data_IF_901082952293
#
_entry.id   IF_901082952293
#
_cell.length_a   1.000
_cell.length_b   1.000
_cell.length_c   1.000
_cell.angle_alpha   90.00
_cell.angle_beta   90.00
_cell.angle_gamma   90.00
#
_symmetry.space_group_name_H-M   'P 1'
#
loop_
_entity.id
_entity.type
_entity.pdbx_description
1 polymer ?
#
# COMPACT_ATOMS: atom_id res chain seq x y z
N UNK A 1 -23.63 -0.62 -18.93
CA UNK A 1 -22.98 -1.56 -17.67
C UNK A 1 -24.09 -1.03 -16.98
N UNK A 2 -25.46 -1.19 -16.15
CA UNK A 2 -26.16 -0.92 -15.11
C UNK A 2 -25.69 -1.09 -13.93
N UNK A 3 -25.49 -0.50 -13.11
CA UNK A 3 -24.94 -0.64 -11.61
C UNK A 3 -25.61 -1.20 -10.89
N UNK A 4 -25.72 -2.24 -10.96
CA UNK A 4 -26.02 -3.18 -8.86
C UNK A 4 -27.59 -2.79 -8.88
N UNK A 5 -28.25 -3.86 -9.45
CA UNK A 5 -29.71 -4.31 -8.95
C UNK A 5 -29.15 -5.09 -7.32
N UNK A 6 -28.36 -4.37 -6.65
CA UNK A 6 -28.14 -4.64 -5.09
C UNK A 6 -29.25 -4.33 -4.32
N UNK A 7 -29.99 -5.01 -3.33
CA UNK A 7 -31.27 -4.91 -2.52
C UNK A 7 -30.45 -3.65 -1.73
N UNK A 8 -31.18 -2.66 -1.00
CA UNK A 8 -30.90 -1.69 -0.79
C UNK A 8 -30.12 0.02 -1.73
N UNK A 9 -30.18 0.07 -2.93
CA UNK A 9 -29.85 0.72 -4.02
C UNK A 9 -31.06 2.10 -3.41
N UNK A 10 -30.19 2.86 -3.45
CA UNK A 10 -31.58 3.75 -3.31
C UNK A 10 -32.23 4.21 -4.84
N UNK A 11 -31.45 4.18 -6.18
CA UNK A 11 -32.16 4.26 -7.29
C UNK A 11 -31.63 3.79 -8.25
N UNK A 12 -32.51 2.86 -8.95
CA UNK A 12 -31.80 1.78 -9.67
C UNK A 12 -31.96 2.08 -11.29
N UNK A 13 -32.55 2.83 -11.41
CA UNK A 13 -32.60 3.82 -12.60
C UNK A 13 -31.88 5.03 -13.04
N UNK A 14 -30.76 5.06 -11.44
CA UNK A 14 -30.22 6.17 -11.97
C UNK A 14 -29.01 5.99 -12.35
N UNK A 15 -28.23 6.95 -13.49
CA UNK A 15 -26.76 6.50 -14.35
C UNK A 15 -26.06 7.59 -13.74
N UNK A 16 -25.19 7.43 -12.28
CA UNK A 16 -24.71 8.71 -11.44
C UNK A 16 -23.43 8.98 -12.61
N UNK A 17 -22.72 8.64 -13.86
CA UNK A 17 -22.39 8.66 -14.63
C UNK A 17 -22.86 10.02 -15.45
N UNK A 18 -23.44 9.23 -16.19
CA UNK A 18 -24.65 10.59 -16.90
C UNK A 18 -24.48 12.17 -16.00
N UNK A 19 -24.94 11.77 -14.61
CA UNK A 19 -24.87 12.64 -13.81
C UNK A 19 -24.26 13.75 -13.44
N UNK A 20 -22.79 13.49 -13.78
CA UNK A 20 -21.82 13.83 -13.58
C UNK A 20 -21.10 14.26 -14.89
N UNK A 21 -21.42 13.91 -16.03
CA UNK A 21 -20.70 14.40 -17.21
C UNK A 21 -21.97 15.54 -17.71
N UNK A 22 -23.33 15.36 -17.23
CA UNK A 22 -24.21 16.21 -17.46
C UNK A 22 -24.12 17.75 -15.83
N UNK A 23 -23.00 17.07 -14.88
CA UNK A 23 -22.86 18.37 -14.44
C UNK A 23 -21.40 19.40 -14.60
N UNK A 24 -21.38 18.81 -15.60
CA UNK A 24 -19.78 19.20 -16.25
C UNK A 24 -18.34 19.05 -16.37
N UNK A 25 -18.42 17.63 -15.75
CA UNK A 25 -17.36 16.38 -15.14
C UNK A 25 -16.65 16.17 -16.47
N UNK A 26 -15.40 16.20 -17.39
CA UNK A 26 -14.61 15.33 -17.67
C UNK A 26 -14.57 14.30 -17.37
N UNK A 27 -14.67 12.85 -17.92
CA UNK A 27 -14.85 11.57 -17.47
C UNK A 27 -13.97 10.79 -18.11
N UNK A 28 -12.84 10.40 -17.37
CA UNK A 28 -11.85 9.84 -17.77
C UNK A 28 -12.06 7.71 -17.19
N UNK A 29 -12.39 6.81 -18.14
CA UNK A 29 -12.54 5.39 -17.71
C UNK A 29 -10.96 4.77 -17.74
N UNK A 30 -10.39 5.46 -18.41
CA UNK A 30 -8.99 4.38 -18.58
C UNK A 30 -7.59 5.69 -18.61
N UNK A 31 -6.56 5.18 -18.48
CA UNK A 31 -5.05 6.00 -18.41
C UNK A 31 -4.85 7.07 -20.00
N UNK A 32 -5.56 6.42 -21.05
CA UNK A 32 -5.28 6.93 -21.92
C UNK A 32 -6.11 7.87 -22.37
N UNK A 33 -7.81 7.80 -21.64
CA UNK A 33 -8.56 9.33 -21.46
C UNK A 33 -7.91 9.73 -20.41
N UNK A 34 -7.27 9.99 -19.27
CA UNK A 34 -6.86 10.37 -18.03
C UNK A 34 -5.73 11.31 -19.14
N UNK A 35 -5.23 11.24 -20.14
CA UNK A 35 -3.86 11.69 -20.32
C UNK A 35 -4.24 12.65 -21.60
N UNK A 36 -5.50 12.06 -22.05
CA UNK A 36 -5.65 13.29 -22.99
C UNK A 36 -6.86 14.30 -22.48
N UNK A 37 -7.17 14.12 -20.87
CA UNK A 37 -7.60 15.58 -20.39
C UNK A 37 -6.50 16.62 -20.68
N UNK A 38 -7.18 18.20 -21.44
CA UNK A 38 -6.55 19.03 -21.24
C UNK A 38 -6.62 20.10 -19.50
N UNK A 39 -6.05 19.98 -19.32
CA UNK A 39 -6.03 20.83 -17.66
C UNK A 39 -6.50 21.99 -17.75
N UNK A 40 -6.20 22.74 -18.93
CA UNK A 40 -6.34 24.08 -19.10
C UNK A 40 -7.99 24.46 -19.25
N UNK A 41 -8.47 23.71 -19.46
CA UNK A 41 -9.87 23.48 -19.91
C UNK A 41 -10.59 22.73 -19.19
N UNK A 42 -10.46 21.86 -18.05
CA UNK A 42 -10.99 21.35 -17.64
C UNK A 42 -11.21 21.76 -16.17
N UNK A 43 -12.33 21.93 -15.79
CA UNK A 43 -12.59 22.28 -14.21
C UNK A 43 -12.88 21.26 -13.34
N UNK A 44 -13.40 20.47 -14.04
CA UNK A 44 -14.10 18.83 -13.11
C UNK A 44 -14.07 17.86 -13.58
N UNK A 45 -13.15 16.82 -12.99
CA UNK A 45 -12.91 15.70 -13.54
C UNK A 45 -12.84 14.21 -12.40
N UNK A 46 -13.38 12.90 -13.08
CA UNK A 46 -14.15 12.31 -12.60
C UNK A 46 -13.18 11.13 -13.67
N UNK A 47 -12.42 10.55 -12.25
CA UNK A 47 -11.71 9.33 -12.78
C UNK A 47 -12.07 7.88 -12.19
N UNK A 48 -12.85 7.02 -13.03
CA UNK A 48 -13.09 5.80 -12.42
C UNK A 48 -12.66 4.93 -13.47
N UNK A 49 -11.34 4.01 -13.02
CA UNK A 49 -10.60 3.28 -13.90
C UNK A 49 -10.84 1.65 -13.47
N UNK A 50 -11.91 1.23 -12.43
CA UNK A 50 -12.04 -0.03 -12.44
C UNK A 50 -13.38 -0.41 -11.68
N UNK A 51 -14.20 -1.51 -11.40
CA UNK A 51 -15.75 -1.67 -10.98
C UNK A 51 -15.15 -1.83 -9.16
N UNK A 52 -14.00 -1.94 -8.96
CA UNK A 52 -13.74 -2.05 -7.63
C UNK A 52 -12.78 -1.68 -6.98
N UNK A 53 -11.81 -1.67 -6.41
CA UNK A 53 -10.64 -1.59 -5.94
C UNK A 53 -9.62 -1.92 -7.60
N UNK A 54 -8.72 -0.51 -7.71
CA UNK A 54 -7.56 -0.52 -8.88
C UNK A 54 -7.04 -1.56 -8.70
N UNK A 55 -6.64 -1.94 -9.94
CA UNK A 55 -5.29 -3.21 -9.55
C UNK A 55 -4.03 -2.49 -8.74
N UNK A 56 -3.23 -3.31 -8.28
CA UNK A 56 -1.90 -2.94 -7.54
C UNK A 56 -1.11 -2.53 -7.72
N UNK A 57 -0.46 -1.89 -7.62
CA UNK A 57 1.16 -1.43 -8.65
C UNK A 57 1.44 -2.77 -9.00
N UNK A 58 2.06 -3.77 -8.01
CA UNK A 58 2.80 -5.10 -9.06
C UNK A 58 1.93 -5.29 -10.18
N UNK A 59 0.91 -5.43 -10.38
CA UNK A 59 -0.23 -6.06 -11.39
C UNK A 59 0.17 -4.65 -12.62
N UNK A 60 0.07 -3.35 -12.30
CA UNK A 60 -0.09 -2.72 -12.92
C UNK A 60 1.12 -2.59 -13.68
N UNK A 61 2.79 -2.66 -13.12
CA UNK A 61 4.20 -2.84 -12.94
C UNK A 61 4.19 -4.14 -14.01
N UNK A 62 3.39 -4.85 -13.99
CA UNK A 62 4.00 -6.49 -14.25
C UNK A 62 3.49 -5.91 -15.76
N UNK A 63 2.15 -5.73 -16.12
CA UNK A 63 1.18 -6.12 -17.30
C UNK A 63 1.69 -4.65 -17.83
N UNK A 64 2.31 -3.63 -17.73
CA UNK A 64 3.15 -2.84 -18.53
C UNK A 64 4.35 -3.40 -18.99
N UNK A 65 4.95 -3.78 -18.48
CA UNK A 65 6.31 -4.67 -18.62
C UNK A 65 5.80 -6.07 -20.01
N UNK A 66 5.14 -6.41 -19.38
CA UNK A 66 4.73 -7.72 -20.25
C UNK A 66 4.10 -7.38 -21.69
N UNK A 67 3.18 -5.98 -21.53
CA UNK A 67 2.37 -5.61 -22.53
C UNK A 67 4.00 -5.01 -24.02
N UNK A 68 4.75 -4.35 -23.18
CA UNK A 68 5.87 -3.60 -23.54
C UNK A 68 7.28 -4.73 -24.43
N UNK A 69 7.05 -5.95 -23.56
CA UNK A 69 7.82 -7.38 -24.40
C UNK A 69 7.14 -8.18 -25.21
N UNK A 70 5.75 -7.69 -25.57
CA UNK A 70 4.95 -8.43 -26.30
C UNK A 70 4.58 -10.16 -25.35
N UNK A 71 4.61 -10.21 -24.43
CA UNK A 71 4.31 -11.27 -23.48
C UNK A 71 3.04 -11.49 -23.04
N UNK A 72 2.63 -12.11 -22.46
CA UNK A 72 1.31 -12.68 -21.66
C UNK A 72 1.25 -11.90 -20.22
N UNK A 73 0.00 -10.92 -20.34
CA UNK A 73 -0.40 -10.00 -19.00
C UNK A 73 -0.44 -11.53 -18.18
N UNK A 74 0.48 -11.01 -16.69
CA UNK A 74 0.26 -11.53 -15.60
C UNK A 74 -1.16 -11.82 -15.02
N UNK A 75 -0.90 -12.62 -14.07
CA UNK A 75 -2.22 -12.40 -13.24
C UNK A 75 -2.33 -11.54 -12.49
N UNK A 76 -3.68 -10.72 -12.49
CA UNK A 76 -4.02 -9.53 -11.71
C UNK A 76 -4.92 -9.90 -10.72
N UNK A 77 -4.40 -9.70 -9.60
CA UNK A 77 -5.83 -9.79 -8.33
C UNK A 77 -6.66 -8.75 -8.57
N UNK A 78 -8.31 -9.78 -8.30
CA UNK A 78 -9.12 -8.63 -8.57
C UNK A 78 -9.59 -8.51 -10.13
N UNK A 79 -9.40 -9.68 -10.73
CA UNK A 79 -9.43 -8.67 -12.04
C UNK A 79 -10.53 -8.66 -12.67
N UNK A 80 -11.15 -7.10 -13.06
CA UNK A 80 -12.33 -6.56 -13.84
C UNK A 80 -12.31 -6.52 -15.18
N UNK A 81 -11.14 -6.66 -15.77
CA UNK A 81 -10.90 -6.65 -16.97
C UNK A 81 -10.65 -4.65 -17.64
N UNK A 82 -10.05 -4.11 -16.54
CA UNK A 82 -9.88 -3.06 -16.66
C UNK A 82 -8.25 -3.01 -16.40
N UNK A 83 -7.45 -3.11 -18.24
CA UNK A 83 -5.96 -3.45 -17.97
C UNK A 83 -5.30 -1.85 -18.26
N UNK A 84 -5.99 -0.56 -18.27
CA UNK A 84 -5.10 0.52 -18.70
C UNK A 84 -5.40 1.52 -17.71
N UNK A 85 -4.92 1.28 -16.12
CA UNK A 85 -5.52 2.05 -15.11
C UNK A 85 -4.00 2.72 -15.27
N UNK A 86 -4.38 4.05 -14.78
CA UNK A 86 -3.15 4.91 -14.12
C UNK A 86 -2.51 4.48 -13.15
N UNK A 87 -1.23 4.93 -12.46
CA UNK A 87 -0.31 4.94 -11.52
C UNK A 87 -1.08 5.89 -10.49
N UNK A 88 -0.77 5.93 -9.31
CA UNK A 88 -1.28 7.09 -8.05
C UNK A 88 -0.37 8.32 -8.41
N UNK A 89 1.12 8.37 -8.86
CA UNK A 89 1.66 9.89 -9.98
C UNK A 89 1.01 10.16 -10.51
N UNK A 90 0.71 9.31 -11.72
CA UNK A 90 -0.25 10.08 -12.58
C UNK A 90 -1.15 10.89 -12.31
N UNK A 91 -2.27 10.15 -11.80
CA UNK A 91 -3.57 10.77 -11.02
C UNK A 91 -2.90 11.81 -10.26
N UNK A 92 -2.14 11.82 -9.33
CA UNK A 92 -1.43 12.88 -8.59
C UNK A 92 -1.12 14.16 -9.44
N UNK A 93 -0.55 14.08 -10.95
CA UNK A 93 0.15 15.04 -11.54
C UNK A 93 -1.00 15.24 -12.29
N UNK A 94 -2.08 14.67 -12.37
CA UNK A 94 -3.39 15.38 -13.34
C UNK A 94 -4.05 16.10 -12.66
N UNK A 95 -4.11 15.76 -11.21
CA UNK A 95 -5.19 16.39 -10.64
C UNK A 95 -4.64 17.88 -10.15
N UNK A 96 -3.37 17.79 -9.69
CA UNK A 96 -2.83 19.01 -9.69
C UNK A 96 -2.42 19.52 -10.95
N UNK A 97 -2.43 19.36 -12.00
CA UNK A 97 -2.46 20.42 -13.17
C UNK A 97 -4.07 20.67 -13.60
N UNK A 98 -5.03 20.10 -12.76
CA UNK A 98 -6.03 20.87 -13.07
C UNK A 98 -6.84 21.36 -11.68
N UNK A 99 -5.96 21.05 -11.13
CA UNK A 99 -6.36 21.83 -9.64
C UNK A 99 -5.87 23.30 -9.74
N UNK A 100 -4.38 23.47 -10.15
CA UNK A 100 -3.75 24.59 -9.78
C UNK A 100 -4.17 26.04 -10.56
N UNK A 101 -5.47 26.01 -11.78
CA UNK A 101 -6.42 26.91 -12.14
C UNK A 101 -7.29 27.55 -11.26
N UNK A 102 -7.57 26.98 -9.71
CA UNK A 102 -8.82 27.10 -9.20
C UNK A 102 -8.12 28.59 -8.49
N UNK A 103 -8.96 30.10 -8.88
CA UNK A 103 -8.70 31.05 -8.40
C UNK A 103 -8.62 31.18 -6.42
N UNK A 104 -9.46 30.41 -5.82
CA UNK A 104 -9.40 30.55 -4.41
C UNK A 104 -8.77 29.17 -3.74
N UNK A 105 -7.50 28.70 -4.45
CA UNK A 105 -6.95 27.40 -4.24
C UNK A 105 -7.67 26.30 -3.86
N UNK A 106 -6.60 25.12 -3.68
CA UNK A 106 -7.72 23.84 -3.47
C UNK A 106 -7.23 22.97 -2.53
N UNK A 107 -7.64 22.11 -2.21
CA UNK A 107 -7.78 21.09 -1.08
C UNK A 107 -7.23 19.46 -1.58
N UNK A 108 -6.11 18.98 -2.21
CA UNK A 108 -6.03 17.77 -3.07
C UNK A 108 -5.82 16.58 -1.77
N UNK A 109 -6.48 15.16 -1.73
CA UNK A 109 -5.83 14.32 -1.04
C UNK A 109 -5.59 12.88 -1.76
N UNK A 110 -4.42 12.76 -1.42
CA UNK A 110 -4.07 11.38 -2.39
C UNK A 110 -3.91 10.35 -1.58
N UNK A 111 -4.62 9.13 -1.67
CA UNK A 111 -4.53 7.68 -1.11
C UNK A 111 -3.98 6.90 -1.44
N UNK A 112 -2.90 6.07 -0.87
CA UNK A 112 -2.07 4.73 -0.92
C UNK A 112 -2.88 3.67 -0.84
N UNK A 113 -4.35 3.50 -0.90
CA UNK A 113 -5.29 2.61 -0.41
C UNK A 113 -5.08 1.19 -0.38
N UNK A 114 -3.96 0.59 -0.91
CA UNK A 114 -3.68 -0.82 -1.59
C UNK A 114 -2.25 -0.93 -0.53
N UNK A 115 -1.86 -0.22 0.11
CA UNK A 115 -0.92 -0.20 0.70
C UNK A 115 -1.24 -1.34 2.46
N UNK A 116 -2.26 -1.07 3.32
CA UNK A 116 -3.48 -1.24 3.83
C UNK A 116 -4.35 -3.13 3.21
N UNK A 117 -4.30 -2.83 1.83
CA UNK A 117 -5.21 -3.43 1.68
C UNK A 117 -4.29 -5.12 1.74
N UNK A 118 -2.85 -4.77 1.01
CA UNK A 118 -2.12 -5.40 0.91
C UNK A 118 -1.20 -6.09 2.16
N UNK A 119 -0.99 -5.00 3.05
CA UNK A 119 -0.74 -5.82 4.39
C UNK A 119 -1.70 -6.41 4.70
N UNK A 120 -2.72 -6.57 5.03
CA UNK A 120 -3.86 -6.95 5.58
C UNK A 120 -3.61 -9.08 5.02
N UNK A 121 -3.61 -8.31 3.72
CA UNK A 121 -2.86 -10.09 3.12
C UNK A 121 -1.94 -10.14 3.41
N UNK A 122 -1.21 -9.98 3.86
CA UNK A 122 0.79 -10.22 4.25
C UNK A 122 0.91 -10.29 3.17
N UNK A 123 0.43 -9.89 2.11
CA UNK A 123 1.23 -9.62 0.60
C UNK A 123 2.42 -8.37 0.40
N UNK A 124 3.53 -9.44 0.80
CA UNK A 124 5.04 -7.96 1.36
C UNK A 124 4.71 -7.63 -0.20
N UNK A 125 5.33 -8.44 -0.93
CA UNK A 125 5.98 -7.82 -2.84
C UNK A 125 4.65 -6.53 -2.66
N UNK A 126 3.39 -6.85 -2.92
CA UNK A 126 2.45 -6.07 -2.92
C UNK A 126 2.39 -4.31 -2.37
N UNK A 127 2.27 -5.07 -1.15
CA UNK A 127 2.02 -3.57 0.07
C UNK A 127 3.70 -2.80 -0.13
N UNK A 128 4.78 -3.13 -0.72
CA UNK A 128 5.93 -2.51 -0.34
C UNK A 128 6.02 -1.96 -2.00
N UNK A 129 5.43 -2.19 -2.94
CA UNK A 129 5.28 -1.50 -4.87
C UNK A 129 4.00 -1.02 -4.45
N UNK A 130 3.43 -0.79 -3.61
CA UNK A 130 2.14 0.44 -3.53
C UNK A 130 2.87 1.46 -2.76
N UNK A 131 3.71 0.62 -1.36
CA UNK A 131 4.22 2.16 -0.80
C UNK A 131 5.45 3.17 -1.50
N UNK A 132 6.13 2.44 -2.81
CA UNK A 132 6.78 3.05 -3.81
C UNK A 132 5.95 4.13 -4.65
N UNK A 133 4.54 3.11 -5.19
CA UNK A 133 3.81 4.04 -5.93
C UNK A 133 3.53 5.09 -4.81
N UNK A 134 2.91 5.13 -3.51
CA UNK A 134 2.31 6.31 -3.00
C UNK A 134 3.73 7.20 -2.92
N UNK A 135 4.80 6.51 -2.34
CA UNK A 135 6.09 7.71 -2.48
C UNK A 135 6.66 8.44 -3.54
N UNK A 136 6.42 7.66 -4.68
CA UNK A 136 6.17 8.56 -6.12
C UNK A 136 5.14 9.91 -6.25
N UNK A 137 4.30 9.39 -6.04
CA UNK A 137 3.06 10.31 -6.06
C UNK A 137 3.23 11.08 -4.75
N UNK A 138 3.87 11.27 -4.00
CA UNK A 138 4.45 12.46 -2.40
C UNK A 138 5.26 13.40 -3.36
N UNK A 139 6.10 12.52 -4.05
CA UNK A 139 7.78 13.39 -4.98
C UNK A 139 6.42 14.53 -5.63
N UNK A 140 5.73 13.78 -6.89
CA UNK A 140 5.16 14.83 -7.30
C UNK A 140 4.41 16.10 -6.74
N UNK A 141 3.47 15.80 -5.41
CA UNK A 141 3.20 16.90 -4.61
C UNK A 141 4.22 17.43 -4.29
N UNK A 142 5.56 17.45 -3.63
CA UNK A 142 6.60 18.02 -2.95
C UNK A 142 7.31 18.54 -4.30
N UNK A 143 7.62 18.46 -5.50
CA UNK A 143 7.91 18.87 -6.50
C UNK A 143 6.76 20.08 -6.72
N UNK A 144 5.64 19.97 -7.24
CA UNK A 144 5.08 20.91 -7.19
C UNK A 144 4.52 22.19 -6.31
N UNK A 145 4.89 21.55 -4.86
CA UNK A 145 4.68 22.92 -3.45
C UNK A 145 6.85 23.56 -3.92
N UNK A 146 7.53 22.87 -4.52
CA UNK A 146 8.54 23.76 -4.85
C UNK A 146 8.29 24.92 -5.58
N UNK A 147 8.28 24.23 -6.53
CA UNK A 147 8.00 25.21 -7.87
C UNK A 147 6.85 26.15 -7.88
N UNK A 148 5.90 26.21 -6.76
CA UNK A 148 4.87 27.01 -6.82
C UNK A 148 4.96 28.17 -5.32
N UNK A 149 5.62 27.37 -4.42
CA UNK A 149 6.19 28.05 -3.05
C UNK A 149 5.42 28.25 -2.10
N UNK A 150 3.86 27.96 -2.26
CA UNK A 150 2.68 28.60 -1.59
C UNK A 150 1.60 27.05 -0.85
N UNK A 151 2.70 26.12 -1.59
CA UNK A 151 1.30 24.71 -0.98
C UNK A 151 2.17 24.17 0.00
N UNK A 152 1.66 23.51 1.05
CA UNK A 152 1.22 22.87 2.33
C UNK A 152 1.49 20.99 1.52
N UNK A 153 2.41 20.47 2.28
CA UNK A 153 2.03 19.29 1.81
C UNK A 153 2.43 18.42 3.14
N UNK A 154 1.19 17.17 3.00
CA UNK A 154 1.55 16.67 5.03
C UNK A 154 1.51 14.84 4.20
N UNK A 155 2.07 14.25 4.77
CA UNK A 155 2.12 12.76 4.61
C UNK A 155 1.95 12.13 5.63
N UNK A 156 1.34 11.35 5.74
CA UNK A 156 0.67 10.72 7.08
C UNK A 156 0.06 9.29 6.73
N UNK A 157 0.03 8.23 7.62
CA UNK A 157 -1.08 7.48 7.73
C UNK A 157 -1.83 7.31 8.33
N UNK A 158 -3.34 6.69 7.98
CA UNK A 158 -5.03 6.88 8.73
C UNK A 158 -4.37 5.68 10.34
N UNK A 159 -3.64 4.93 9.94
CA UNK A 159 -3.28 4.00 11.29
C UNK A 159 -2.06 3.05 10.45
N UNK A 160 -1.59 2.13 11.25
CA UNK A 160 -0.46 1.10 10.91
C UNK A 160 -1.69 -0.07 10.51
N UNK A 161 -0.80 -1.00 9.60
CA UNK A 161 -1.57 -2.56 8.97
C UNK A 161 -0.56 -3.71 9.60
N UNK A 162 -1.28 -4.61 9.95
CA UNK A 162 -0.37 -6.00 9.98
C UNK A 162 0.69 -6.03 11.29
N UNK A 163 0.76 -5.12 11.86
CA UNK A 163 2.24 -4.57 12.31
C UNK A 163 3.73 -5.15 11.70
N UNK A 164 3.76 -5.17 10.27
CA UNK A 164 4.69 -5.12 9.43
C UNK A 164 5.97 -4.23 9.83
N UNK A 165 7.28 -5.55 9.94
CA UNK A 165 8.09 -4.69 10.68
C UNK A 165 9.41 -5.05 9.81
N UNK A 166 10.47 -4.11 9.16
CA UNK A 166 11.60 -4.37 8.48
C UNK A 166 12.42 -5.11 9.21
N UNK A 167 12.97 -6.60 9.78
CA UNK A 167 13.89 -7.24 10.61
C UNK A 167 15.37 -6.98 10.14
N UNK A 168 15.52 -7.08 8.83
CA UNK A 168 16.71 -6.52 8.16
C UNK A 168 16.74 -7.59 6.83
N UNK A 169 17.91 -7.78 6.34
CA UNK A 169 18.08 -8.62 4.68
C UNK A 169 18.98 -9.21 5.10
N UNK A 170 18.65 -10.37 3.63
CA UNK A 170 19.21 -11.43 3.86
C UNK A 170 20.91 -11.34 3.20
N UNK A 171 21.26 -12.11 3.68
CA UNK A 171 23.03 -12.48 3.80
C UNK A 171 22.98 -12.94 2.12
N UNK A 172 21.77 -13.72 1.59
CA UNK A 172 22.36 -15.30 0.95
C UNK A 172 21.64 -14.92 -0.27
N UNK A 173 22.69 -15.51 -1.42
CA UNK A 173 22.26 -14.89 -2.43
C UNK A 173 21.11 -15.38 -3.50
N UNK A 174 20.26 -14.98 -4.38
CA UNK A 174 19.13 -15.52 -4.85
C UNK A 174 18.95 -16.49 -5.47
N UNK A 175 20.11 -17.10 -5.99
CA UNK A 175 20.48 -18.14 -6.33
C UNK A 175 20.45 -19.29 -5.08
N UNK A 176 21.37 -19.02 -4.15
CA UNK A 176 21.20 -20.04 -2.90
C UNK A 176 19.63 -19.69 -2.31
N UNK A 177 18.99 -19.25 -1.99
CA UNK A 177 16.93 -18.73 -1.46
C UNK A 177 16.90 -19.84 -2.28
N UNK A 178 16.68 -19.94 -3.95
CA UNK A 178 16.38 -20.55 -4.95
C UNK A 178 16.35 -22.30 -4.58
N UNK A 179 18.10 -22.36 -4.10
CA UNK A 179 18.05 -23.71 -3.85
C UNK A 179 18.08 -24.27 -2.59
N UNK A 180 18.03 -23.52 -1.39
CA UNK A 180 17.51 -23.92 -0.29
C UNK A 180 15.52 -23.91 -0.34
N UNK A 181 15.19 -23.45 -1.01
CA UNK A 181 13.43 -23.30 -0.97
C UNK A 181 13.15 -24.91 -2.10
N UNK A 182 14.11 -25.57 -2.90
CA UNK A 182 14.02 -26.52 -3.52
C UNK A 182 14.00 -27.62 -3.23
N UNK A 183 15.36 -27.90 -2.16
CA UNK A 183 15.68 -28.61 -1.03
C UNK A 183 14.99 -29.38 -0.18
N UNK A 184 13.41 -28.55 0.31
CA UNK A 184 12.82 -28.88 0.86
C UNK A 184 12.97 -29.17 2.35
N UNK A 185 14.23 -29.13 3.08
CA UNK A 185 14.55 -28.73 4.40
C UNK A 185 14.08 -28.11 5.21
N UNK A 186 12.60 -27.45 5.83
CA UNK A 186 12.45 -27.13 6.72
C UNK A 186 12.90 -26.17 7.60
N UNK A 187 14.10 -27.19 8.13
CA UNK A 187 14.59 -27.07 9.34
C UNK A 187 15.89 -25.59 9.04
N UNK A 188 15.49 -24.19 9.89
CA UNK A 188 16.18 -22.87 9.89
C UNK A 188 16.60 -22.72 8.84
N UNK A 189 15.82 -22.77 7.61
CA UNK A 189 15.98 -21.32 6.48
C UNK A 189 16.36 -20.03 7.15
N UNK A 190 15.58 -19.88 8.48
CA UNK A 190 15.46 -18.43 8.93
C UNK A 190 16.94 -18.36 9.34
N UNK A 191 17.87 -19.36 10.59
CA UNK A 191 18.93 -19.20 10.51
C UNK A 191 19.51 -19.12 9.80
N UNK A 192 19.46 -19.50 7.94
CA UNK A 192 20.24 -19.71 7.36
C UNK A 192 20.30 -17.95 6.38
N UNK A 193 19.20 -17.40 6.46
CA UNK A 193 18.87 -16.48 5.67
C UNK A 193 18.56 -15.14 6.30
N UNK A 194 18.57 -15.71 7.55
CA UNK A 194 18.24 -13.92 8.80
C UNK A 194 20.17 -13.32 8.72
N UNK A 195 20.13 -12.02 8.32
CA UNK A 195 20.88 -11.59 8.54
C UNK A 195 21.07 -10.49 10.04
N UNK A 196 21.99 -10.41 10.53
CA UNK A 196 22.06 -9.29 11.50
C UNK A 196 21.96 -8.30 10.89
N UNK A 197 20.69 -7.16 11.17
CA UNK A 197 20.50 -6.19 10.37
C UNK A 197 21.70 -5.07 10.19
N UNK A 198 22.82 -4.90 11.07
CA UNK A 198 23.81 -4.25 10.74
C UNK A 198 24.43 -4.49 10.14
N UNK A 199 25.05 -6.13 9.89
CA UNK A 199 26.01 -6.44 9.08
C UNK A 199 25.38 -6.81 7.75
N UNK A 200 24.09 -7.25 8.00
CA UNK A 200 23.16 -7.79 6.45
C UNK A 200 23.57 -6.84 5.34
N UNK A 201 23.31 -5.21 5.50
CA UNK A 201 22.86 -4.20 4.83
C UNK A 201 21.87 -4.43 4.21
N UNK A 202 21.23 -3.18 3.67
CA UNK A 202 19.79 -3.25 2.64
C UNK A 202 20.22 -3.82 1.25
N UNK A 203 19.54 -5.02 0.97
CA UNK A 203 19.43 -4.89 -0.38
C UNK A 203 19.76 -4.37 -1.71
N UNK A 204 20.25 -3.79 -2.93
CA UNK A 204 20.30 -2.68 -3.55
C UNK A 204 19.97 -3.45 -4.59
N UNK A 205 18.57 -2.90 -4.87
CA UNK A 205 17.91 -3.27 -6.25
C UNK A 205 17.86 -2.36 -7.25
N UNK A 206 18.26 -2.99 -8.16
CA UNK A 206 18.58 -2.14 -9.87
C UNK A 206 16.78 -1.87 -10.29
N UNK A 207 16.92 -0.32 -10.52
CA UNK A 207 15.76 0.52 -11.10
C UNK A 207 15.91 -0.03 -12.69
N UNK A 208 14.53 -0.30 -13.70
CA UNK A 208 14.39 -0.53 -14.34
C UNK A 208 14.25 0.97 -15.27
N UNK A 209 13.87 1.44 -16.38
CA UNK A 209 13.50 2.58 -16.46
C UNK A 209 12.08 3.53 -16.47
N UNK A 210 11.09 2.45 -15.97
CA UNK A 210 10.02 2.66 -15.09
C UNK A 210 9.85 2.95 -14.09
N UNK A 211 10.85 3.34 -13.99
CA UNK A 211 11.63 3.49 -11.93
C UNK A 211 11.48 2.93 -10.75
N UNK A 212 11.17 1.56 -11.27
CA UNK A 212 10.44 0.84 -9.95
C UNK A 212 11.62 -0.50 -9.99
N UNK A 213 11.29 -1.13 -9.07
CA UNK A 213 12.52 -1.80 -9.53
C UNK A 213 12.64 -3.22 -10.27
N UNK A 214 13.83 -3.36 -11.09
CA UNK A 214 13.85 -4.34 -12.10
C UNK A 214 12.85 -5.31 -11.92
N UNK A 215 13.75 -6.32 -10.63
CA UNK A 215 12.55 -7.41 -10.31
C UNK A 215 11.58 -7.35 -9.25
N UNK A 216 10.34 -7.27 -9.15
CA UNK A 216 9.19 -7.56 -8.32
C UNK A 216 9.11 -8.42 -7.22
N UNK A 217 10.00 -9.13 -7.11
CA UNK A 217 10.23 -10.21 -6.30
C UNK A 217 11.20 -9.70 -4.82
N UNK A 218 10.84 -8.67 -4.21
CA UNK A 218 11.78 -7.34 -3.27
C UNK A 218 11.51 -8.66 -1.97
N UNK A 219 10.53 -9.44 -1.61
CA UNK A 219 10.63 -10.29 -0.30
C UNK A 219 11.32 -10.83 -0.33
N UNK A 220 12.29 -11.32 -1.35
CA UNK A 220 13.55 -12.61 -1.54
C UNK A 220 14.88 -11.85 -0.36
N UNK A 221 15.10 -10.97 -0.09
CA UNK A 221 16.06 -10.11 0.18
C UNK A 221 15.38 -9.31 1.34
N UNK A 222 14.41 -9.07 1.94
CA UNK A 222 13.92 -8.16 3.02
C UNK A 222 13.44 -9.16 4.11
N UNK A 223 13.77 -8.90 5.17
CA UNK A 223 13.21 -10.15 6.22
C UNK A 223 12.21 -9.57 6.80
N UNK A 224 10.92 -9.23 6.85
CA UNK A 224 9.67 -8.88 7.30
C UNK A 224 8.76 -9.71 8.33
N UNK A 225 8.70 -9.49 9.15
CA UNK A 225 7.21 -10.16 10.12
C UNK A 225 6.41 -9.40 10.53
N UNK A 226 4.76 -10.26 10.67
CA UNK A 226 3.80 -9.35 10.65
C UNK A 226 3.40 -9.76 12.62
N UNK A 227 3.51 -8.79 12.80
CA UNK A 227 3.30 -9.19 14.78
C UNK A 227 1.65 -8.92 14.90
N UNK A 228 0.92 -8.66 13.82
CA UNK A 228 -0.73 -8.16 14.00
C UNK A 228 -1.77 -9.57 13.41
N UNK A 229 -0.91 -10.58 13.31
CA UNK A 229 -2.02 -11.15 12.60
C UNK A 229 -2.34 -12.21 13.93
N UNK A 230 -3.50 -11.72 14.14
CA UNK A 230 -3.92 -11.95 15.68
C UNK A 230 -5.19 -12.16 15.97
N UNK A 231 -5.84 -13.17 15.49
CA UNK A 231 -7.18 -13.72 16.06
C UNK A 231 -6.93 -14.33 16.87
N UNK A 232 -5.74 -14.88 17.50
CA UNK A 232 -5.23 -16.16 18.49
C UNK A 232 -4.18 -15.32 18.93
N UNK A 233 -3.91 -15.49 20.69
CA UNK A 233 -2.85 -15.73 21.06
C UNK A 233 -1.89 -16.89 21.08
N UNK A 234 -0.88 -17.13 20.90
CA UNK A 234 0.17 -17.97 20.79
C UNK A 234 1.26 -17.87 21.90
N UNK A 235 1.55 -19.41 22.44
CA UNK A 235 2.37 -19.20 23.67
C UNK A 235 3.66 -19.29 22.88
N UNK A 236 4.44 -18.44 22.68
CA UNK A 236 5.62 -18.85 21.93
C UNK A 236 6.83 -19.37 22.39
N UNK A 237 6.79 -19.52 23.87
CA UNK A 237 7.59 -20.76 24.97
C UNK A 237 8.05 -21.91 24.34
N UNK A 238 6.87 -22.89 24.24
CA UNK A 238 6.54 -24.22 23.54
C UNK A 238 6.64 -24.46 21.93
N UNK A 239 6.63 -22.96 21.42
CA UNK A 239 6.57 -22.94 19.98
C UNK A 239 7.78 -22.42 19.47
N UNK A 240 9.28 -22.89 19.03
CA UNK A 240 10.36 -22.69 18.89
C UNK A 240 10.53 -21.96 17.64
N UNK A 241 9.05 -22.62 16.63
CA UNK A 241 9.22 -21.99 15.26
C UNK A 241 7.61 -21.66 14.72
N UNK A 242 8.08 -20.36 14.96
CA UNK A 242 6.45 -19.26 14.39
C UNK A 242 6.20 -19.68 12.78
N UNK A 243 5.25 -20.45 13.22
CA UNK A 243 4.39 -20.64 11.89
C UNK A 243 4.28 -19.54 10.64
N UNK A 244 5.06 -19.41 9.70
CA UNK A 244 4.71 -18.47 8.49
C UNK A 244 3.35 -18.74 7.88
N UNK A 245 2.70 -18.13 7.09
CA UNK A 245 1.86 -17.92 6.56
C UNK A 245 1.99 -19.00 5.33
N UNK A 246 1.66 -20.15 5.07
CA UNK A 246 1.68 -21.21 4.08
C UNK A 246 1.97 -20.62 2.60
N UNK A 247 1.90 -19.47 2.58
CA UNK A 247 1.75 -18.75 0.78
C UNK A 247 3.47 -18.26 0.78
N UNK A 248 4.36 -18.37 1.77
CA UNK A 248 5.76 -18.15 1.36
C UNK A 248 6.49 -19.01 0.81
N UNK A 249 7.14 -18.47 -0.34
CA UNK A 249 7.84 -19.69 -1.27
C UNK A 249 9.05 -20.44 -0.69
N UNK A 250 9.45 -19.70 0.76
CA UNK A 250 10.16 -20.61 1.13
C UNK A 250 9.81 -21.50 2.48
N UNK A 251 8.62 -21.53 2.62
CA UNK A 251 7.94 -22.35 3.77
C UNK A 251 7.13 -23.31 3.23
N UNK A 252 7.56 -24.65 3.47
CA UNK A 252 7.12 -25.92 3.09
C UNK A 252 5.90 -26.00 3.28
N UNK A 253 4.38 -25.83 2.47
CA UNK A 253 2.94 -25.60 3.26
C UNK A 253 2.69 -26.79 3.92
N UNK A 254 3.35 -27.09 5.18
CA UNK A 254 2.28 -28.14 5.76
C UNK A 254 0.85 -26.98 6.50
N UNK A 255 0.10 -28.26 6.74
CA UNK A 255 -1.06 -27.46 7.28
C UNK A 255 -1.12 -26.70 8.32
N UNK A 256 -0.72 -25.11 7.94
CA UNK A 256 -0.50 -24.65 9.28
C UNK A 256 -1.48 -24.98 10.62
N UNK A 257 -1.56 -26.00 11.49
CA UNK A 257 -1.98 -25.64 12.53
C UNK A 257 -1.21 -24.84 13.22
N UNK A 258 -2.51 -23.88 13.64
CA UNK A 258 -1.95 -22.54 14.58
C UNK A 258 -2.19 -23.53 15.93
N UNK A 259 -1.73 -23.36 16.66
CA UNK A 259 -1.41 -24.40 17.68
C UNK A 259 -2.40 -23.46 18.60
N UNK A 260 -3.60 -24.45 19.32
CA UNK A 260 -4.34 -23.12 20.37
C UNK A 260 -3.41 -22.68 21.12
N UNK A 261 -3.58 -21.20 21.47
CA UNK A 261 -3.05 -20.69 23.00
C UNK A 261 -2.43 -21.84 23.81
N UNK A 262 -1.13 -21.76 24.74
CA UNK A 262 -1.47 -22.62 26.13
C UNK A 262 -2.33 -22.05 26.96
N UNK A 263 -3.75 -22.67 27.49
CA UNK A 263 -4.42 -22.61 28.60
C UNK A 263 -3.53 -22.16 29.72
N UNK A 264 -2.43 -22.24 30.15
CA UNK A 264 -1.64 -21.84 31.36
C UNK A 264 -1.09 -20.40 30.82
N UNK A 265 -1.13 -19.77 29.69
CA UNK A 265 -0.18 -18.67 29.44
C UNK A 265 -1.26 -17.51 29.34
N UNK A 266 -2.72 -17.82 30.34
CA UNK A 266 -3.49 -16.50 30.76
C UNK A 266 -3.09 -15.77 31.70
N UNK A 267 -3.51 -14.42 31.47
CA UNK A 267 -3.87 -13.20 32.42
C UNK A 267 -4.71 -13.81 33.84
N UNK A 268 -4.63 -13.39 34.98
CA UNK A 268 -5.72 -13.44 35.79
C UNK A 268 -7.04 -13.10 35.30
N UNK A 269 -7.22 -12.08 34.63
CA UNK A 269 -8.74 -12.13 33.67
C UNK A 269 -8.48 -13.14 32.28
N UNK A 270 -7.78 -14.17 32.49
CA UNK A 270 -8.18 -15.03 31.19
C UNK A 270 -7.66 -14.83 29.73
N UNK A 271 -7.13 -13.89 29.93
CA UNK A 271 -6.63 -13.02 28.73
C UNK A 271 -4.95 -13.97 27.93
N UNK A 272 -5.06 -13.75 27.14
CA UNK A 272 -3.49 -14.50 26.49
C UNK A 272 -2.60 -13.30 26.82
N UNK A 273 -1.18 -13.54 27.41
CA UNK A 273 -0.08 -13.14 27.45
C UNK A 273 0.51 -12.74 25.98
N UNK A 274 0.62 -13.42 25.62
CA UNK A 274 1.06 -13.36 24.22
C UNK A 274 0.32 -13.45 22.74
N UNK A 275 0.57 -12.71 21.78
CA UNK A 275 -0.08 -12.70 21.09
C UNK A 275 1.17 -13.23 19.62
N UNK A 276 0.53 -14.28 19.22
CA UNK A 276 1.62 -15.27 18.33
C UNK A 276 1.34 -14.72 16.87
N UNK A 277 2.10 -15.15 15.46
CA UNK A 277 1.75 -14.94 14.00
C UNK A 277 0.20 -16.57 14.34
N UNK A 278 -0.81 -16.24 13.75
CA UNK A 278 -1.93 -16.92 13.73
C UNK A 278 -2.32 -17.04 12.33
N UNK A 279 -2.35 -18.25 11.72
CA UNK A 279 -2.84 -18.32 10.73
C UNK A 279 -4.37 -17.60 10.36
N UNK A 280 -4.38 -16.42 9.45
CA UNK A 280 -5.73 -15.91 9.35
C UNK A 280 -5.83 -15.33 7.81
N UNK A 281 -6.72 -15.30 6.91
CA UNK A 281 -7.09 -14.47 5.60
C UNK A 281 -6.28 -13.11 5.92
N UNK A 282 -6.45 -12.84 7.21
CA UNK A 282 -6.35 -11.17 6.91
C UNK A 282 -5.59 -10.67 8.49
N UNK A 283 -4.86 -10.01 8.65
CA UNK A 283 -3.95 -9.14 9.29
C UNK A 283 -4.77 -8.22 10.20
N UNK A 284 -4.63 -8.18 11.65
CA UNK A 284 -5.15 -6.98 11.81
C UNK A 284 -4.33 -5.65 11.97
N UNK A 285 -5.00 -4.39 12.47
CA UNK A 285 -4.31 -3.23 13.15
C UNK A 285 -3.42 -2.65 14.33
N UNK A 286 -2.58 -2.79 14.25
CA UNK A 286 -2.33 -2.18 15.60
C UNK A 286 -1.61 -0.78 16.58
N UNK A 287 -1.85 -0.41 17.45
CA UNK A 287 -2.07 0.84 17.96
C UNK A 287 -0.79 1.32 18.05
N UNK A 288 0.08 1.01 16.71
CA UNK A 288 1.12 1.57 17.05
C UNK A 288 1.07 3.59 16.14
N UNK A 289 1.93 4.31 17.01
CA UNK A 289 2.11 5.48 16.33
C UNK A 289 2.55 5.41 15.13
N UNK A 290 1.76 6.72 14.32
CA UNK A 290 2.01 6.84 12.62
C UNK A 290 2.87 8.21 12.65
N UNK A 291 4.10 8.01 11.52
CA UNK A 291 4.24 9.17 11.58
C UNK A 291 4.32 10.12 10.31
N UNK A 292 4.22 11.79 10.89
CA UNK A 292 3.29 12.52 10.02
C UNK A 292 4.65 13.44 9.54
N UNK A 293 5.09 13.35 8.17
CA UNK A 293 5.83 14.74 7.69
C UNK A 293 5.03 15.88 7.37
N UNK A 294 5.35 17.04 7.18
CA UNK A 294 4.99 18.01 6.75
C UNK A 294 6.13 19.16 5.92
N UNK A 295 5.96 19.35 4.74
CA UNK A 295 6.69 20.50 3.60
C UNK A 295 5.94 21.59 2.83
N UNK A 296 6.40 22.75 3.17
CA UNK A 296 6.53 23.82 2.59
C UNK A 296 5.53 25.16 4.08
N UNK A 297 4.88 25.86 3.42
CA UNK A 297 4.47 26.90 4.47
C UNK A 297 3.53 26.76 5.38
N UNK A 298 3.73 26.67 6.77
CA UNK A 298 3.36 26.10 7.60
C UNK A 298 3.21 24.94 8.52
N UNK A 299 4.43 24.29 7.89
CA UNK A 299 4.88 22.83 8.11
C UNK A 299 4.91 22.26 9.38
N UNK A 300 5.89 23.99 9.83
CA UNK A 300 6.17 23.47 11.13
C UNK A 300 5.32 23.52 12.68
N UNK A 301 4.10 23.41 11.80
CA UNK A 301 2.72 23.62 13.12
C UNK A 301 2.25 21.81 13.36
N UNK A 302 3.52 21.22 11.76
CA UNK A 302 2.76 19.35 12.22
C UNK A 302 4.23 18.87 13.43
N UNK A 303 4.89 19.37 13.86
CA UNK A 303 6.17 19.00 14.52
C UNK A 303 5.44 18.72 15.73
N UNK A 304 6.81 17.78 16.29
CA UNK A 304 5.97 16.64 17.51
C UNK A 304 5.17 15.74 17.72
N UNK A 305 4.81 14.91 18.81
CA UNK A 305 3.64 14.03 19.35
C UNK A 305 2.54 14.99 19.03
N UNK A 306 1.27 14.69 18.27
CA UNK A 306 0.16 15.36 18.18
C UNK A 306 -0.77 14.12 18.50
N UNK A 307 -1.94 14.56 18.63
CA UNK A 307 -3.28 13.66 18.60
C UNK A 307 -3.71 14.13 16.90
N UNK A 308 -4.06 12.51 16.67
CA UNK A 308 -5.08 12.54 15.11
C UNK A 308 -6.16 13.91 14.77
N UNK A 309 -6.94 14.01 16.08
CA UNK A 309 -7.45 14.84 15.71
C UNK A 309 -7.18 16.44 15.48
N UNK A 310 -5.40 16.87 15.92
CA UNK A 310 -5.14 18.19 15.99
C UNK A 310 -5.06 18.34 14.90
N UNK A 311 -4.25 17.42 13.72
CA UNK A 311 -3.61 17.24 12.38
C UNK A 311 -4.86 18.16 12.06
N UNK A 312 -6.63 18.02 12.06
CA UNK A 312 -7.42 18.51 11.29
C UNK A 312 -7.75 20.26 11.66
N UNK A 313 -7.19 20.80 13.17
CA UNK A 313 -7.57 22.25 13.14
C UNK A 313 -6.09 22.96 13.03
N UNK A 314 -5.04 22.28 12.91
CA UNK A 314 -3.72 23.03 12.35
C UNK A 314 -3.94 22.93 10.45
N UNK A 315 -4.03 21.95 10.28
CA UNK A 315 -4.54 22.03 8.70
C UNK A 315 -5.79 22.72 8.16
N UNK A 316 -6.74 23.21 8.97
CA UNK A 316 -7.85 24.28 8.76
C UNK A 316 -7.07 25.67 9.29
N UNK A 317 -6.42 26.03 10.01
CA UNK A 317 -5.71 27.21 10.50
C UNK A 317 -4.86 27.59 9.21
N UNK A 318 -4.06 26.74 8.61
CA UNK A 318 -3.23 26.78 7.14
C UNK A 318 -4.42 26.78 6.55
N UNK A 319 -5.18 26.68 6.07
CA UNK A 319 -6.14 26.84 5.11
C UNK A 319 -6.32 28.27 5.10
N UNK A 320 -7.39 28.68 6.29
CA UNK A 320 -8.10 29.73 7.00
C UNK A 320 -6.78 31.22 6.80
N UNK A 321 -5.52 30.86 7.32
CA UNK A 321 -4.88 32.29 7.83
C UNK A 321 -3.62 32.02 5.93
N UNK A 322 -3.80 31.21 5.60
CA UNK A 322 -3.34 32.22 3.61
C UNK A 322 -1.65 31.61 4.06
N UNK A 323 -1.10 31.70 3.45
CA UNK A 323 0.68 31.68 3.48
C UNK A 323 1.33 32.48 3.92
#
# INVERSE_FOLDING_TARGET
RRWGAAPGTIDLNRDLLSDFQQAGFAYAPDKASLDAIDPRRTRQLLGLFNLSNMNVALDKIDGRRAKQQGLAEPTVVDDHGFPDQPMLDEMAAKALAVLQHQPKGFVLMIEGASIDKQAHAMDTERWLLETLEFDRAVKVAQDFAREHGDTLVIVTADHECSGAALIGGSRVSDAELQALAKAGGADNLRDKVVGVYEQAGFPRYVLAADGYPQTTDIDRRLLIGYGANADRYEDWRPNPRPLRDGGHPFVKQEPLASYPANPLARDAEGRYLVTGQVRGSSAARTGADVPLSAFGPGAWQFSGVIDNTDVFFRLAQAVVAGP
#
